data_IF_526610199091
#
_entry.id   IF_526610199091
#
_cell.length_a   1.000
_cell.length_b   1.000
_cell.length_c   1.000
_cell.angle_alpha   90.00
_cell.angle_beta   90.00
_cell.angle_gamma   90.00
#
_symmetry.space_group_name_H-M   'P 1'
#
loop_
_entity.id
_entity.type
_entity.pdbx_description
1 polymer ?
#
# COMPACT_ATOMS: atom_id res chain seq x y z
N UNK A 1 -5.42 -5.84 4.45
CA UNK A 1 -5.08 -5.48 5.64
C UNK A 1 -6.25 -5.06 6.70
N UNK A 2 -6.10 -6.49 8.07
CA UNK A 2 -7.02 -6.10 8.92
C UNK A 2 -6.67 -5.57 10.06
N UNK A 3 -7.82 -4.55 10.49
CA UNK A 3 -7.00 -3.24 11.32
C UNK A 3 -6.59 -4.19 12.20
N UNK A 4 -7.51 -5.20 12.45
CA UNK A 4 -6.97 -5.83 14.61
C UNK A 4 -5.35 -6.23 13.86
N UNK A 5 -4.74 -6.51 13.07
CA UNK A 5 -3.46 -6.96 12.88
C UNK A 5 -2.35 -5.71 13.09
N UNK A 6 -2.43 -4.44 12.35
CA UNK A 6 -1.96 -3.28 12.53
C UNK A 6 -1.98 -2.44 14.65
N UNK A 7 -3.04 -2.83 15.48
CA UNK A 7 -3.22 -2.62 16.67
C UNK A 7 -2.33 -2.99 17.15
N UNK A 8 -1.56 -4.29 16.74
CA UNK A 8 -0.52 -5.10 17.34
C UNK A 8 0.78 -4.57 17.20
N UNK A 9 0.72 -3.73 16.15
CA UNK A 9 2.20 -3.52 15.88
C UNK A 9 2.60 -2.17 16.37
N UNK A 10 4.09 -2.02 16.58
CA UNK A 10 4.63 -0.74 17.06
C UNK A 10 4.54 0.13 16.21
N UNK A 11 4.83 1.32 16.66
CA UNK A 11 4.82 2.60 15.90
C UNK A 11 5.77 2.79 14.64
N UNK A 12 7.19 1.84 14.92
CA UNK A 12 8.53 1.56 14.46
C UNK A 12 7.58 0.83 13.22
N UNK A 13 7.34 -0.15 13.62
CA UNK A 13 7.12 -1.26 12.55
C UNK A 13 5.99 -0.71 11.28
N UNK A 14 4.54 0.16 12.11
CA UNK A 14 3.91 0.51 11.19
C UNK A 14 4.18 1.88 9.95
N UNK A 15 5.46 2.52 10.62
CA UNK A 15 6.05 3.23 9.79
C UNK A 15 6.83 2.78 8.75
N UNK A 16 7.38 1.48 8.96
CA UNK A 16 8.03 0.71 7.99
C UNK A 16 7.00 0.49 7.11
N UNK A 17 5.96 -0.23 7.69
CA UNK A 17 5.11 -0.73 6.32
C UNK A 17 4.55 -0.12 5.35
N UNK A 18 4.31 1.36 5.97
CA UNK A 18 3.82 2.84 5.94
C UNK A 18 4.75 3.15 4.29
N UNK A 19 5.98 2.61 4.80
CA UNK A 19 6.96 3.20 3.63
C UNK A 19 6.92 1.89 2.56
N UNK A 20 6.85 1.07 3.07
CA UNK A 20 6.66 0.09 1.80
C UNK A 20 5.87 -0.26 1.12
N UNK A 21 4.23 0.30 1.22
CA UNK A 21 3.19 0.62 0.50
C UNK A 21 3.19 1.85 0.10
N UNK A 22 3.63 2.73 0.26
CA UNK A 22 4.30 4.03 -0.65
C UNK A 22 4.42 3.61 -1.57
N UNK A 23 5.75 2.58 -1.16
CA UNK A 23 6.86 2.44 -2.26
C UNK A 23 5.96 1.51 -3.97
N UNK A 24 5.06 0.56 -3.09
CA UNK A 24 4.21 -0.14 -3.67
C UNK A 24 3.16 0.75 -4.91
N UNK A 25 2.77 1.65 -3.91
CA UNK A 25 1.55 2.30 -4.66
C UNK A 25 2.44 3.29 -6.13
N UNK A 26 3.78 3.79 -5.93
CA UNK A 26 4.97 4.62 -6.83
C UNK A 26 4.87 3.40 -7.98
N UNK A 27 5.31 2.13 -7.54
CA UNK A 27 5.38 1.29 -8.51
C UNK A 27 4.09 0.94 -9.03
N UNK A 28 2.77 0.77 -8.81
CA UNK A 28 2.00 0.46 -9.70
C UNK A 28 1.44 2.19 -9.94
N UNK A 29 1.45 3.15 -10.10
CA UNK A 29 1.45 4.79 -10.48
C UNK A 29 2.24 4.49 -11.70
N UNK A 30 3.41 4.29 -11.99
CA UNK A 30 4.24 3.71 -12.97
C UNK A 30 3.92 3.24 -14.12
N UNK A 31 3.41 1.80 -13.46
CA UNK A 31 3.02 0.67 -14.13
C UNK A 31 1.79 1.70 -14.96
N UNK A 32 0.70 2.10 -14.30
CA UNK A 32 -0.62 2.26 -14.89
C UNK A 32 0.12 3.20 -16.08
N UNK A 33 0.69 4.04 -15.81
CA UNK A 33 1.26 5.13 -16.75
C UNK A 33 2.24 4.50 -17.98
N UNK A 34 2.51 3.43 -17.79
CA UNK A 34 3.17 3.00 -19.16
C UNK A 34 2.04 2.09 -19.49
N UNK A 35 1.27 2.09 -19.00
CA UNK A 35 0.03 1.14 -19.54
C UNK A 35 -0.10 -0.43 -19.24
N UNK A 36 0.77 -0.63 -18.44
CA UNK A 36 1.48 -2.41 -18.22
C UNK A 36 0.98 -2.94 -17.17
N UNK A 37 -0.28 -2.16 -16.56
CA UNK A 37 -0.68 -2.86 -15.08
C UNK A 37 -1.98 -3.42 -15.61
N UNK A 38 -1.69 -4.57 -15.02
CA UNK A 38 -2.51 -6.04 -15.52
C UNK A 38 -3.65 -6.17 -14.64
N UNK A 39 -3.16 -5.38 -13.31
CA UNK A 39 -4.45 -5.25 -12.48
C UNK A 39 -4.75 -3.85 -11.89
N UNK A 40 -6.04 -3.33 -12.47
CA UNK A 40 -6.26 -1.48 -11.86
C UNK A 40 -6.76 -1.83 -10.58
N UNK A 41 -6.98 -2.63 -10.27
CA UNK A 41 -8.00 -2.72 -8.79
C UNK A 41 -6.97 -2.89 -6.98
N UNK A 42 -5.55 -2.86 -7.85
CA UNK A 42 -4.74 -3.30 -6.89
C UNK A 42 -3.77 -1.81 -6.82
N UNK A 43 -4.69 -0.52 -7.25
CA UNK A 43 -4.16 0.78 -7.08
C UNK A 43 -5.44 1.07 -5.64
N UNK A 44 -6.39 0.80 -5.49
CA UNK A 44 -7.41 1.11 -4.62
C UNK A 44 -7.01 0.07 -3.73
N UNK A 45 -6.60 -1.09 -3.72
CA UNK A 45 -6.05 -1.61 -2.27
C UNK A 45 -5.01 -1.25 -1.72
N UNK A 46 -4.32 -0.71 -2.16
CA UNK A 46 -2.76 0.03 -1.51
C UNK A 46 -3.31 1.49 -1.35
N UNK A 47 -4.29 2.55 -1.90
CA UNK A 47 -4.13 3.28 -1.43
C UNK A 47 -5.48 3.39 0.08
N UNK A 48 -6.18 1.59 0.15
CA UNK A 48 -6.96 1.95 1.47
C UNK A 48 -6.28 0.76 2.50
N UNK A 49 -5.17 0.20 1.90
CA UNK A 49 -3.98 -0.04 3.12
C UNK A 49 -3.22 1.40 3.49
N UNK A 50 -2.54 2.00 3.19
CA UNK A 50 -1.79 3.32 3.52
C UNK A 50 -2.60 4.10 4.24
N UNK A 51 -4.36 4.05 3.90
CA UNK A 51 -5.10 4.76 4.57
C UNK A 51 -5.61 4.06 6.48
N UNK A 52 -5.29 2.95 6.13
CA UNK A 52 -5.74 1.92 7.28
C UNK A 52 -4.19 2.35 8.63
N UNK A 53 -2.69 1.58 7.79
CA UNK A 53 -1.97 2.13 9.06
C UNK A 53 -2.08 3.45 9.59
#
# INVERSE_FOLDING_TARGET
MKVSELKAKSIEELNAELLELLREQFNYRMQASTGQLAQTHLLRTVRRNIARV
#
